data_IF_735477285346
#
_entry.id   IF_735477285346
#
_cell.length_a   1.000
_cell.length_b   1.000
_cell.length_c   1.000
_cell.angle_alpha   90.00
_cell.angle_beta   90.00
_cell.angle_gamma   90.00
#
_symmetry.space_group_name_H-M   'P 1'
#
loop_
_entity.id
_entity.type
_entity.pdbx_description
1 polymer ?
#
# COMPACT_ATOMS: atom_id res chain seq x y z
N UNK A 1 -36.64 -20.86 -29.41
CA UNK A 1 -36.65 -19.72 -28.17
C UNK A 1 -35.45 -19.53 -27.25
N UNK A 2 -35.24 -18.23 -27.70
CA UNK A 2 -33.66 -18.18 -27.42
C UNK A 2 -33.01 -17.67 -25.65
N UNK A 3 -33.01 -18.69 -25.36
CA UNK A 3 -31.73 -18.63 -24.72
C UNK A 3 -30.57 -17.39 -24.17
N UNK A 4 -30.69 -16.25 -23.71
CA UNK A 4 -29.61 -15.63 -23.04
C UNK A 4 -30.56 -14.40 -22.19
N UNK A 5 -30.12 -14.68 -20.87
CA UNK A 5 -31.17 -13.91 -20.07
C UNK A 5 -30.31 -14.48 -18.78
N UNK A 6 -28.82 -14.10 -18.69
CA UNK A 6 -27.66 -14.25 -17.86
C UNK A 6 -26.28 -14.09 -18.21
N UNK A 7 -26.12 -12.70 -18.49
CA UNK A 7 -25.30 -11.93 -18.63
C UNK A 7 -24.93 -10.17 -17.36
N UNK A 8 -25.83 -10.45 -16.30
CA UNK A 8 -25.71 -9.19 -15.51
C UNK A 8 -24.86 -9.43 -14.23
N UNK A 9 -24.21 -10.43 -13.84
CA UNK A 9 -23.76 -10.86 -12.55
C UNK A 9 -22.09 -10.39 -12.49
N UNK A 10 -21.67 -9.82 -13.67
CA UNK A 10 -19.99 -9.66 -13.86
C UNK A 10 -19.82 -8.10 -13.30
N UNK A 11 -20.52 -7.32 -12.88
CA UNK A 11 -20.28 -6.05 -12.03
C UNK A 11 -20.12 -6.46 -10.92
N UNK A 12 -18.73 -6.51 -10.21
CA UNK A 12 -18.27 -5.71 -9.68
C UNK A 12 -16.72 -4.97 -9.81
N UNK A 13 -16.25 -4.06 -9.38
CA UNK A 13 -15.06 -3.82 -9.09
C UNK A 13 -13.97 -3.57 -10.57
N UNK A 14 -13.73 -2.88 -11.00
CA UNK A 14 -12.40 -2.37 -11.50
C UNK A 14 -11.85 -1.40 -10.45
N UNK A 15 -11.89 -2.35 -9.07
CA UNK A 15 -10.85 -1.71 -8.37
C UNK A 15 -9.84 -2.82 -8.99
N UNK A 16 -8.24 -2.04 -9.20
CA UNK A 16 -6.90 -2.73 -9.67
C UNK A 16 -6.70 -3.34 -8.59
N UNK A 17 -6.36 -4.47 -8.41
CA UNK A 17 -6.02 -5.48 -7.34
C UNK A 17 -4.88 -4.95 -6.72
N UNK A 18 -4.96 -4.81 -5.47
CA UNK A 18 -3.87 -4.42 -4.42
C UNK A 18 -2.91 -5.28 -4.37
N UNK A 19 -1.51 -4.71 -4.26
CA UNK A 19 -0.31 -5.83 -4.31
C UNK A 19 -0.42 -6.39 -3.09
N UNK A 20 -0.37 -7.84 -2.98
CA UNK A 20 0.36 -8.31 -1.50
C UNK A 20 1.42 -8.15 -1.55
N UNK A 21 1.96 -8.34 -0.28
CA UNK A 21 3.30 -8.81 0.22
C UNK A 21 4.21 -7.67 1.69
N UNK A 22 5.06 -8.43 1.93
CA UNK A 22 5.82 -7.26 2.39
C UNK A 22 6.90 -6.33 1.56
N UNK A 23 6.90 -5.66 2.01
CA UNK A 23 7.83 -4.49 1.34
C UNK A 23 9.17 -3.50 2.34
N UNK A 24 9.80 -3.42 2.13
CA UNK A 24 11.21 -2.87 2.91
C UNK A 24 11.38 -1.77 2.11
N UNK A 25 10.67 -0.48 3.42
CA UNK A 25 10.34 0.84 2.80
C UNK A 25 11.44 1.75 3.84
N UNK A 26 11.99 2.24 2.74
CA UNK A 26 12.85 3.76 3.37
C UNK A 26 12.29 4.86 3.53
N UNK A 27 12.15 5.70 4.54
CA UNK A 27 11.73 7.25 4.56
C UNK A 27 12.60 7.74 5.23
N UNK A 28 12.51 9.13 4.03
CA UNK A 28 13.88 10.45 4.48
C UNK A 28 12.67 11.70 4.77
N UNK A 29 13.01 12.38 5.59
CA UNK A 29 12.42 13.10 5.45
C UNK A 29 13.82 14.66 6.43
N UNK A 30 14.11 15.64 5.65
CA UNK A 30 15.34 16.57 5.96
C UNK A 30 16.54 15.11 5.93
N UNK A 31 17.39 14.86 7.32
CA UNK A 31 18.48 14.57 8.04
C UNK A 31 18.03 13.38 8.63
N UNK A 32 16.98 13.40 8.71
CA UNK A 32 16.45 11.83 9.69
C UNK A 32 15.80 10.58 8.81
N UNK A 33 16.50 9.75 8.30
CA UNK A 33 16.00 8.09 8.14
C UNK A 33 16.02 7.43 8.71
N UNK A 34 14.49 6.34 8.22
CA UNK A 34 14.04 5.67 9.34
C UNK A 34 13.69 4.29 8.07
N UNK A 35 14.55 3.21 8.28
CA UNK A 35 13.84 1.71 7.39
C UNK A 35 12.59 1.49 8.37
N UNK A 36 11.84 0.22 7.26
CA UNK A 36 10.69 0.62 8.23
C UNK A 36 9.71 -0.81 6.92
N UNK A 37 9.32 -1.64 8.10
CA UNK A 37 8.52 -2.37 7.12
C UNK A 37 6.87 -2.34 6.74
N UNK A 38 6.49 -2.62 5.50
CA UNK A 38 5.29 -2.08 4.91
C UNK A 38 4.75 -3.85 4.49
N UNK A 39 3.47 -3.96 5.52
CA UNK A 39 2.72 -5.37 5.12
C UNK A 39 1.26 -4.84 4.55
N UNK A 40 0.94 -5.18 3.27
CA UNK A 40 -0.44 -5.27 2.84
C UNK A 40 -0.66 -6.80 2.57
N UNK A 41 -1.97 -6.65 2.80
CA UNK A 41 -2.76 -7.97 2.46
C UNK A 41 -3.87 -7.81 1.38
N UNK A 42 -4.10 -8.83 1.12
CA UNK A 42 -5.26 -8.83 -0.30
C UNK A 42 -6.23 -7.90 0.32
N UNK A 43 -7.22 -8.16 1.40
CA UNK A 43 -7.88 -7.07 1.85
C UNK A 43 -8.28 -5.67 1.79
N UNK A 44 -6.95 -5.30 1.70
CA UNK A 44 -6.80 -3.79 1.76
C UNK A 44 -6.24 -3.42 3.41
N UNK A 45 -5.59 -4.69 3.76
CA UNK A 45 -5.46 -3.88 5.40
C UNK A 45 -3.64 -3.82 5.22
N UNK A 46 -2.97 -3.42 5.71
CA UNK A 46 -2.10 -2.97 6.16
C UNK A 46 -1.13 -2.42 7.26
N UNK A 47 -0.03 -3.00 7.98
CA UNK A 47 0.93 -2.48 8.83
C UNK A 47 1.70 -2.02 8.67
N UNK A 48 2.42 -0.72 9.19
CA UNK A 48 3.60 -0.50 8.99
C UNK A 48 4.88 -0.87 10.32
N UNK A 49 5.80 -1.62 10.37
CA UNK A 49 6.26 -2.15 11.40
C UNK A 49 8.07 -1.22 11.12
N UNK A 50 8.76 -1.39 12.55
CA UNK A 50 9.92 -1.11 12.75
C UNK A 50 10.97 -2.36 11.85
N UNK A 51 12.00 -2.45 11.99
CA UNK A 51 12.92 -3.08 11.33
C UNK A 51 13.05 -4.54 12.28
N UNK A 52 12.48 -3.78 13.80
CA UNK A 52 12.56 -5.21 15.25
C UNK A 52 11.03 -5.80 15.83
N UNK A 53 9.69 -5.35 14.62
CA UNK A 53 8.60 -5.67 14.92
C UNK A 53 7.69 -4.88 15.40
N UNK A 54 8.49 -3.76 16.26
CA UNK A 54 7.95 -2.73 16.75
C UNK A 54 6.38 -2.16 15.87
N UNK A 55 5.22 -2.21 16.00
CA UNK A 55 4.45 -1.42 15.44
C UNK A 55 4.38 0.16 15.58
N UNK A 56 4.54 0.81 14.39
CA UNK A 56 4.46 2.17 14.01
C UNK A 56 3.01 2.51 13.11
N UNK A 57 2.51 2.21 12.79
CA UNK A 57 1.10 2.08 12.18
C UNK A 57 0.40 1.22 11.40
N UNK A 58 -1.08 1.04 11.70
CA UNK A 58 -1.30 0.20 10.89
C UNK A 58 -3.00 1.16 10.21
N UNK A 59 -3.78 0.65 9.18
CA UNK A 59 -4.94 0.89 8.41
C UNK A 59 -5.31 0.26 7.13
N UNK A 60 -5.88 0.89 6.02
CA UNK A 60 -6.58 0.63 4.85
C UNK A 60 -5.68 1.17 3.87
N UNK A 61 -5.25 0.28 3.10
CA UNK A 61 -4.91 0.82 1.32
C UNK A 61 -6.11 0.55 0.63
N UNK A 62 -6.11 1.67 -0.51
CA UNK A 62 -7.20 1.55 -1.68
C UNK A 62 -6.50 2.29 -3.07
N UNK A 63 -6.44 1.38 -4.15
CA UNK A 63 -6.32 1.39 -5.65
C UNK A 63 -6.99 2.46 -5.88
N UNK A 64 -6.70 3.35 -6.88
CA UNK A 64 -7.73 4.11 -7.94
C UNK A 64 -7.58 4.08 -8.62
N UNK A 65 -8.32 4.21 -10.06
CA UNK A 65 -8.45 3.77 -11.19
C UNK A 65 -6.84 4.08 -12.16
N UNK A 66 -6.13 5.03 -11.85
CA UNK A 66 -5.13 5.36 -12.16
C UNK A 66 -4.05 5.14 -12.02
N UNK A 67 -4.06 3.54 -11.11
CA UNK A 67 -3.25 2.64 -10.46
C UNK A 67 -2.09 3.54 -9.58
N UNK A 68 -2.63 4.29 -9.15
CA UNK A 68 -2.22 4.99 -7.52
C UNK A 68 -2.49 4.26 -6.37
N UNK A 69 -1.87 3.65 -5.61
CA UNK A 69 -2.59 3.10 -3.95
C UNK A 69 -2.10 4.17 -3.05
N UNK A 70 -3.25 4.55 -2.41
CA UNK A 70 -3.36 5.14 -1.28
C UNK A 70 -2.91 4.36 0.03
N UNK A 71 -2.29 4.38 1.02
CA UNK A 71 -2.74 4.06 2.40
C UNK A 71 -2.72 5.12 3.39
N UNK A 72 -3.67 4.78 4.35
CA UNK A 72 -4.60 5.65 5.53
C UNK A 72 -3.99 4.87 6.92
N UNK A 73 -3.46 5.30 7.26
CA UNK A 73 -3.30 4.95 8.96
C UNK A 73 -4.01 6.23 9.64
N UNK A 74 -5.29 5.62 10.49
CA UNK A 74 -5.51 6.04 10.96
C UNK A 74 -5.06 7.08 12.42
N UNK A 75 -3.97 6.20 13.05
CA UNK A 75 -3.17 6.88 14.04
C UNK A 75 -2.33 6.22 13.44
N UNK A 76 -1.05 7.00 13.20
CA UNK A 76 0.85 6.45 13.71
C UNK A 76 1.47 7.31 14.45
N UNK A 77 2.38 6.64 14.55
CA UNK A 77 3.61 7.20 15.66
C UNK A 77 4.95 7.35 14.23
N UNK A 78 4.32 7.40 13.20
CA UNK A 78 5.34 7.50 11.87
C UNK A 78 4.96 7.90 10.71
N UNK A 79 5.13 8.94 10.01
CA UNK A 79 5.30 10.41 10.73
C UNK A 79 4.10 10.80 11.85
N UNK A 80 4.91 10.88 13.07
CA UNK A 80 3.71 11.18 13.89
C UNK A 80 2.16 12.11 13.67
N UNK A 81 1.78 11.60 14.09
CA UNK A 81 0.08 12.43 13.81
C UNK A 81 -1.39 11.84 13.62
N UNK A 82 -2.19 12.76 13.41
CA UNK A 82 -3.47 12.32 13.20
C UNK A 82 -3.69 11.63 11.51
N UNK A 83 -4.03 10.59 11.70
CA UNK A 83 -4.23 10.46 9.89
C UNK A 83 -2.83 10.36 8.89
N UNK A 84 -2.44 9.38 8.85
CA UNK A 84 -1.35 9.45 7.47
C UNK A 84 -1.85 9.08 5.68
N UNK A 85 -1.40 9.63 5.27
CA UNK A 85 -2.14 9.38 3.76
C UNK A 85 -0.35 9.36 2.97
N UNK A 86 0.17 8.02 2.23
CA UNK A 86 1.00 8.10 1.47
C UNK A 86 0.51 6.93 0.05
N UNK A 87 1.22 7.67 -1.03
CA UNK A 87 0.33 7.45 -2.22
C UNK A 87 1.58 6.79 -3.22
N UNK A 88 1.53 5.90 -3.48
CA UNK A 88 2.32 5.01 -4.33
C UNK A 88 1.76 4.27 -6.10
N UNK A 89 2.80 4.61 -6.48
CA UNK A 89 2.18 3.38 -8.02
C UNK A 89 3.11 2.14 -7.69
N UNK A 90 2.59 1.23 -8.22
CA UNK A 90 3.29 -0.05 -8.19
C UNK A 90 4.06 -0.01 -9.53
N UNK A 91 5.64 -0.48 -9.48
CA UNK A 91 6.40 -0.59 -9.87
C UNK A 91 6.35 -2.02 -10.92
N UNK A 92 5.81 -1.85 -12.54
CA UNK A 92 5.59 -2.88 -13.43
C UNK A 92 7.28 -4.36 -13.30
N UNK A 93 8.34 -2.87 -13.03
CA UNK A 93 9.71 -4.10 -13.37
C UNK A 93 9.59 -5.35 -12.13
N UNK A 94 9.52 -4.78 -11.02
CA UNK A 94 10.04 -5.52 -10.14
C UNK A 94 8.78 -5.37 -8.54
N UNK A 95 7.25 -5.14 -8.90
CA UNK A 95 6.20 -4.98 -8.02
C UNK A 95 6.78 -4.22 -6.78
N UNK A 96 8.04 -3.09 -6.77
CA UNK A 96 7.99 -2.14 -6.04
C UNK A 96 6.94 -1.29 -5.60
N UNK A 97 7.14 -0.26 -4.98
CA UNK A 97 6.05 1.01 -4.61
C UNK A 97 6.50 2.05 -4.74
N UNK A 98 6.27 2.83 -5.81
CA UNK A 98 7.29 3.74 -6.36
C UNK A 98 6.32 5.36 -5.69
N UNK A 99 6.88 5.93 -5.12
CA UNK A 99 6.00 7.31 -4.13
C UNK A 99 5.65 8.04 -5.32
N UNK A 100 4.70 8.27 -5.47
CA UNK A 100 4.05 9.42 -6.32
C UNK A 100 3.49 10.73 -5.08
N UNK A 101 2.88 10.75 -4.15
CA UNK A 101 2.51 11.73 -3.13
C UNK A 101 2.56 11.56 -1.54
N UNK A 102 3.38 12.23 -0.60
CA UNK A 102 3.57 11.95 0.77
C UNK A 102 5.20 11.83 0.74
N UNK A 103 5.26 12.20 2.02
CA UNK A 103 6.99 12.49 2.74
C UNK A 103 7.85 11.65 2.68
N UNK A 104 8.29 11.27 1.65
CA UNK A 104 9.87 10.48 1.68
C UNK A 104 10.07 8.87 1.49
N UNK A 105 8.85 8.08 1.38
CA UNK A 105 9.23 6.97 2.02
C UNK A 105 8.83 6.07 0.67
N UNK A 106 10.03 5.25 0.38
CA UNK A 106 10.73 4.42 -1.03
C UNK A 106 10.19 3.12 -0.54
N UNK A 107 9.40 2.29 -1.02
CA UNK A 107 9.79 1.25 -0.84
C UNK A 107 10.00 -0.37 -2.28
N UNK A 108 10.77 -1.16 -1.54
CA UNK A 108 10.86 -2.48 -2.26
C UNK A 108 10.06 -4.08 -2.26
N UNK A 109 10.13 -4.45 -2.75
CA UNK A 109 9.94 -5.68 -2.56
C UNK A 109 10.48 -6.57 -1.25
N UNK A 110 10.17 -6.57 -0.29
CA UNK A 110 10.99 -7.94 0.67
C UNK A 110 11.14 -8.65 -0.08
N UNK A 111 12.88 -9.62 0.11
CA UNK A 111 13.55 -10.64 -0.74
C UNK A 111 12.50 -11.57 0.10
N UNK A 112 11.65 -12.72 -1.09
CA UNK A 112 11.66 -14.01 -0.36
C UNK A 112 12.48 -14.50 0.51
N UNK A 113 12.33 -15.26 1.78
CA UNK A 113 13.25 -16.16 2.65
C UNK A 113 13.42 -17.12 2.54
#
# INVERSE_FOLDING_TARGET
>A
MKALALLLLLWPLSAEALPEGAFDCRWQEGETRRNIRLTLDRDGSFLLQSPRGVLLGAGRAESRKDGVIFLYAGSSTFPSGPGITFAFRLREKDGGLVPEEGQGLTCRPAAAK
#
